data_IF_183283519289
#
_entry.id   IF_183283519289
#
_cell.length_a   1.000
_cell.length_b   1.000
_cell.length_c   1.000
_cell.angle_alpha   90.00
_cell.angle_beta   90.00
_cell.angle_gamma   90.00
#
_symmetry.space_group_name_H-M   'P 1'
#
loop_
_entity.id
_entity.type
_entity.pdbx_description
1 polymer ?
#
# COMPACT_ATOMS: atom_id res chain seq x y z
N UNK A 1 3.15 -12.17 12.65
CA UNK A 1 3.25 -13.49 11.87
C UNK A 1 4.49 -14.11 12.87
N UNK A 2 4.77 -15.39 12.49
CA UNK A 2 6.04 -16.20 13.15
C UNK A 2 6.15 -16.94 12.16
N UNK A 3 7.62 -17.43 11.90
CA UNK A 3 8.19 -18.42 11.13
C UNK A 3 8.83 -19.67 11.97
N UNK A 4 8.57 -20.73 11.77
CA UNK A 4 8.98 -22.06 12.34
C UNK A 4 9.53 -22.75 11.47
N UNK A 5 10.61 -23.67 12.49
CA UNK A 5 11.57 -24.33 12.04
C UNK A 5 11.40 -25.89 12.95
N UNK A 6 11.26 -26.72 12.64
CA UNK A 6 10.99 -28.50 13.02
C UNK A 6 10.54 -27.42 14.32
N UNK A 7 9.34 -27.07 14.65
CA UNK A 7 8.29 -26.66 16.08
C UNK A 7 9.42 -25.44 16.58
N UNK A 8 10.35 -24.86 16.45
CA UNK A 8 10.83 -23.97 17.16
C UNK A 8 10.65 -22.88 16.55
N UNK A 9 9.82 -21.76 16.92
CA UNK A 9 10.07 -20.33 16.54
C UNK A 9 11.34 -19.70 15.94
N UNK A 10 11.89 -19.27 14.86
CA UNK A 10 13.11 -18.74 14.56
C UNK A 10 12.98 -17.95 13.69
N UNK A 11 11.67 -16.74 13.65
CA UNK A 11 11.82 -15.50 13.15
C UNK A 11 10.17 -14.66 13.28
N UNK A 12 10.55 -13.81 13.56
CA UNK A 12 8.87 -12.81 13.72
C UNK A 12 8.97 -11.53 13.14
N UNK A 13 7.57 -11.07 12.64
CA UNK A 13 7.74 -9.77 12.45
C UNK A 13 6.24 -9.28 13.01
N UNK A 14 5.94 -7.78 13.27
CA UNK A 14 4.91 -7.24 14.06
C UNK A 14 4.66 -5.85 13.44
N UNK A 15 3.85 -5.96 13.34
CA UNK A 15 2.91 -5.06 12.31
C UNK A 15 1.95 -4.35 12.96
N UNK A 16 1.38 -3.02 12.62
CA UNK A 16 -0.18 -2.47 12.52
C UNK A 16 -0.71 -1.84 11.46
N UNK A 17 -1.93 -1.72 11.18
CA UNK A 17 -2.17 -1.02 10.34
C UNK A 17 -3.03 0.53 10.67
N UNK A 18 -3.17 1.31 10.40
CA UNK A 18 -4.44 2.59 11.05
C UNK A 18 -4.00 3.60 10.67
N UNK A 19 -4.94 4.88 10.28
CA UNK A 19 -4.80 6.27 9.97
C UNK A 19 -3.99 6.79 10.43
N UNK A 20 -3.08 7.66 9.45
CA UNK A 20 -1.94 8.56 10.23
C UNK A 20 -1.91 9.57 8.85
N UNK A 21 -2.47 11.01 9.35
CA UNK A 21 -2.10 12.23 8.68
C UNK A 21 -3.46 11.88 7.13
N UNK A 22 -4.26 11.55 7.62
CA UNK A 22 -5.39 11.12 6.15
C UNK A 22 -4.87 10.27 5.74
N UNK A 23 -3.92 8.98 5.59
CA UNK A 23 -3.76 7.73 5.38
C UNK A 23 -3.99 6.67 5.87
N UNK A 24 -4.45 5.19 5.04
CA UNK A 24 -4.76 4.40 5.91
C UNK A 24 -3.56 3.63 5.77
N UNK A 25 -2.67 3.38 6.57
CA UNK A 25 -1.14 2.67 5.94
C UNK A 25 -0.67 1.54 6.94
N UNK A 26 0.08 0.83 6.70
CA UNK A 26 0.89 -0.53 7.51
C UNK A 26 2.28 0.23 7.93
N UNK A 27 2.43 -0.27 9.11
CA UNK A 27 3.44 -0.09 9.71
C UNK A 27 4.19 -1.35 9.71
N UNK A 28 5.97 -1.75 9.87
CA UNK A 28 6.61 -2.55 10.28
C UNK A 28 6.97 -2.53 11.19
N UNK A 29 6.66 -2.54 12.88
CA UNK A 29 7.47 -2.45 14.05
C UNK A 29 8.81 -3.11 13.97
N UNK A 30 8.60 -4.18 14.00
CA UNK A 30 9.81 -5.68 14.15
C UNK A 30 10.14 -6.49 12.89
N UNK A 31 11.46 -6.88 12.62
CA UNK A 31 11.60 -8.04 11.87
C UNK A 31 12.69 -8.63 12.79
N UNK A 32 12.50 -9.96 13.24
CA UNK A 32 13.79 -10.76 13.64
C UNK A 32 14.08 -11.88 13.14
N UNK A 33 14.78 -12.55 12.74
CA UNK A 33 15.70 -14.26 12.37
C UNK A 33 16.69 -14.20 13.19
N UNK A 34 16.63 -15.64 13.94
CA UNK A 34 17.82 -15.87 14.70
C UNK A 34 19.24 -16.02 13.11
N UNK A 35 20.24 -15.64 14.14
CA UNK A 35 21.18 -15.54 13.30
C UNK A 35 21.38 -16.79 12.53
N UNK A 36 21.24 -18.09 13.26
CA UNK A 36 21.72 -19.47 12.43
C UNK A 36 20.74 -19.86 10.86
N UNK A 37 19.62 -18.97 11.16
CA UNK A 37 18.66 -19.08 10.36
C UNK A 37 18.66 -17.85 9.14
N UNK A 38 19.59 -16.82 9.25
CA UNK A 38 19.72 -16.11 8.31
C UNK A 38 20.01 -16.39 6.73
N UNK A 39 20.20 -15.81 5.66
CA UNK A 39 20.31 -16.03 4.74
C UNK A 39 19.56 -17.18 3.71
N UNK A 40 18.22 -17.57 4.37
CA UNK A 40 17.14 -18.80 3.71
C UNK A 40 15.89 -17.78 3.41
N UNK A 41 16.53 -16.45 3.26
CA UNK A 41 14.76 -15.63 2.61
C UNK A 41 13.64 -15.77 3.47
N UNK A 42 13.75 -16.32 5.07
CA UNK A 42 12.65 -16.09 5.50
C UNK A 42 12.34 -14.84 6.65
N UNK A 43 12.77 -13.67 6.60
CA UNK A 43 12.71 -12.00 6.38
C UNK A 43 12.12 -11.68 5.09
N UNK A 44 12.39 -12.32 3.98
CA UNK A 44 11.44 -11.70 2.58
C UNK A 44 10.44 -12.23 2.57
N UNK A 45 10.05 -13.58 3.47
CA UNK A 45 8.69 -14.05 2.98
C UNK A 45 7.74 -13.66 4.47
N UNK A 46 8.10 -13.24 5.24
CA UNK A 46 7.69 -12.64 6.65
C UNK A 46 7.00 -11.39 6.14
N UNK A 47 8.09 -10.49 5.39
CA UNK A 47 8.14 -8.68 4.81
C UNK A 47 6.71 -9.12 4.61
N UNK A 48 7.18 -9.90 3.02
CA UNK A 48 6.20 -10.03 1.46
C UNK A 48 4.80 -10.32 1.74
N UNK A 49 4.44 -11.15 2.83
CA UNK A 49 3.46 -12.07 3.25
C UNK A 49 2.60 -10.57 4.33
N UNK A 50 3.12 -9.73 4.89
CA UNK A 50 2.97 -8.90 5.77
C UNK A 50 2.04 -8.14 4.95
N UNK A 51 2.97 -7.46 4.12
CA UNK A 51 2.62 -6.26 3.31
C UNK A 51 1.69 -6.62 2.24
N UNK A 52 1.22 -7.79 1.81
CA UNK A 52 0.17 -8.29 1.10
C UNK A 52 -0.85 -8.13 1.54
N UNK A 53 -0.94 -8.72 2.94
CA UNK A 53 -2.48 -8.83 4.11
C UNK A 53 -2.71 -6.97 4.11
N UNK A 54 -1.49 -5.73 4.50
CA UNK A 54 -1.81 -4.60 4.40
C UNK A 54 -2.43 -3.79 3.28
N UNK A 55 -1.77 -4.44 2.08
CA UNK A 55 -2.59 -3.99 1.03
C UNK A 55 -3.62 -4.74 0.76
N UNK A 56 -4.21 -5.52 0.95
CA UNK A 56 -5.58 -6.25 0.79
C UNK A 56 -6.52 -5.57 1.95
N UNK A 57 -6.19 -4.82 2.71
CA UNK A 57 -6.61 -4.50 3.94
C UNK A 57 -6.80 -2.80 3.45
N UNK A 58 -6.35 -2.58 2.42
CA UNK A 58 -6.60 -0.96 1.75
C UNK A 58 -5.41 -0.21 2.33
N UNK A 59 -4.45 -0.41 2.98
CA UNK A 59 -3.40 0.30 3.16
C UNK A 59 -3.23 1.18 1.82
N UNK A 60 -2.75 2.52 1.76
CA UNK A 60 -1.71 3.23 1.03
C UNK A 60 -0.30 3.21 0.69
N UNK A 61 -0.09 2.92 2.04
CA UNK A 61 1.88 2.36 1.86
C UNK A 61 1.80 1.27 2.98
N UNK A 62 3.38 1.14 2.78
CA UNK A 62 3.97 0.42 4.44
C UNK A 62 5.04 1.41 4.68
N UNK A 63 5.46 1.52 6.12
CA UNK A 63 6.19 2.38 6.54
C UNK A 63 7.09 1.51 7.32
N UNK A 64 8.57 1.70 7.56
CA UNK A 64 8.83 1.40 9.07
C UNK A 64 10.62 2.43 9.11
N UNK A 65 11.06 2.34 10.06
CA UNK A 65 12.93 2.68 10.28
C UNK A 65 13.63 1.46 10.58
N UNK A 66 14.98 2.01 9.58
CA UNK A 66 15.96 1.07 10.02
C UNK A 66 16.96 1.82 9.92
N UNK A 67 18.10 1.88 11.01
CA UNK A 67 19.36 2.43 11.57
C UNK A 67 20.44 2.10 10.10
N UNK A 68 21.05 3.28 9.82
CA UNK A 68 21.65 3.46 8.58
C UNK A 68 22.65 2.86 8.67
N UNK A 69 23.05 1.96 9.38
CA UNK A 69 24.26 0.55 9.48
C UNK A 69 23.91 0.06 9.35
N UNK A 70 22.56 -0.77 9.28
CA UNK A 70 22.33 -1.95 9.26
C UNK A 70 22.00 -2.57 7.60
N UNK A 71 23.21 -2.74 6.54
CA UNK A 71 23.15 -3.15 5.76
C UNK A 71 22.41 -4.12 5.25
N UNK A 72 22.23 -5.23 6.37
CA UNK A 72 21.75 -6.25 5.92
C UNK A 72 19.80 -6.15 5.81
N UNK A 73 19.54 -5.14 6.84
CA UNK A 73 18.46 -4.80 6.65
C UNK A 73 17.65 -4.00 5.01
N UNK A 74 18.53 -2.56 5.02
CA UNK A 74 18.99 -1.78 4.32
C UNK A 74 18.42 -2.65 2.63
N UNK A 75 19.12 -3.52 2.57
CA UNK A 75 19.46 -4.23 1.37
C UNK A 75 18.22 -4.94 1.19
N UNK A 76 17.63 -5.49 2.13
CA UNK A 76 16.14 -6.17 2.24
C UNK A 76 15.37 -5.75 1.43
N UNK A 77 14.52 -4.50 2.27
CA UNK A 77 13.59 -2.99 2.47
C UNK A 77 14.05 -3.07 0.39
N UNK A 78 15.02 -2.85 0.27
CA UNK A 78 15.29 -2.13 -0.89
C UNK A 78 14.81 -2.96 -2.21
N UNK A 79 15.57 -4.38 -1.63
CA UNK A 79 14.84 -5.41 -2.43
C UNK A 79 13.66 -5.87 -2.72
N UNK A 80 12.72 -5.32 -1.98
CA UNK A 80 11.25 -5.50 -1.87
C UNK A 80 10.86 -4.01 -2.14
N UNK A 81 11.29 -3.24 -2.54
CA UNK A 81 10.90 -1.92 -3.44
C UNK A 81 10.30 -0.78 -2.38
N UNK A 82 11.44 -1.21 -1.47
CA UNK A 82 10.97 0.35 -0.51
C UNK A 82 12.29 1.63 -0.78
N UNK A 83 12.07 2.75 -0.76
CA UNK A 83 12.47 3.70 -0.37
C UNK A 83 12.96 4.36 0.46
N UNK A 84 13.86 5.34 0.37
CA UNK A 84 14.53 6.02 1.92
C UNK A 84 13.98 7.76 1.31
N UNK A 85 12.32 7.41 2.49
CA UNK A 85 11.70 8.81 2.09
C UNK A 85 12.22 9.77 2.92
N UNK A 86 13.14 9.50 4.08
CA UNK A 86 13.77 10.58 5.06
C UNK A 86 14.73 9.99 6.10
N UNK A 87 15.87 10.83 6.49
CA UNK A 87 16.76 10.81 7.17
C UNK A 87 16.57 11.25 8.62
N UNK A 88 16.46 10.33 9.47
CA UNK A 88 16.08 10.93 10.90
C UNK A 88 17.03 11.08 11.65
N UNK A 89 17.49 12.24 12.19
CA UNK A 89 18.96 12.45 13.15
C UNK A 89 18.68 11.90 14.24
N UNK A 90 19.98 10.76 15.35
CA UNK A 90 19.45 10.20 16.46
C UNK A 90 18.23 9.70 16.59
N UNK A 91 17.46 8.81 15.80
CA UNK A 91 16.33 8.11 16.20
C UNK A 91 16.33 7.43 17.17
N UNK A 92 17.17 6.56 16.92
CA UNK A 92 17.41 5.49 17.71
C UNK A 92 18.15 5.95 19.35
N UNK A 93 17.97 5.78 20.50
CA UNK A 93 18.66 5.40 21.68
C UNK A 93 19.86 5.61 21.48
N UNK A 94 20.51 4.85 21.01
CA UNK A 94 21.75 4.19 20.90
C UNK A 94 22.48 5.67 20.28
N UNK A 95 21.59 6.75 19.65
CA UNK A 95 22.38 7.79 19.33
C UNK A 95 22.40 7.49 17.42
N UNK A 96 22.06 6.02 17.20
CA UNK A 96 22.15 6.33 15.38
C UNK A 96 21.38 6.83 14.85
N UNK A 97 21.32 7.08 13.73
CA UNK A 97 20.53 7.84 12.65
C UNK A 97 19.78 6.34 11.97
N UNK A 98 18.11 7.32 11.87
CA UNK A 98 17.76 5.99 10.92
C UNK A 98 17.20 6.84 9.26
N UNK A 99 16.69 5.58 8.52
CA UNK A 99 16.01 5.70 7.47
C UNK A 99 15.04 5.78 7.79
N UNK A 100 13.76 6.51 7.58
CA UNK A 100 12.23 5.89 7.37
C UNK A 100 12.19 5.73 5.78
N UNK A 101 11.96 4.61 5.75
CA UNK A 101 11.84 4.11 4.73
C UNK A 101 9.85 3.47 4.23
N UNK A 102 9.62 3.59 2.66
CA UNK A 102 8.53 3.27 2.06
C UNK A 102 8.43 2.65 1.20
N UNK A 103 7.52 1.62 1.23
CA UNK A 103 6.61 1.04 -0.07
C UNK A 103 5.16 1.97 -0.19
N UNK A 104 5.06 2.28 -1.79
CA UNK A 104 3.86 2.79 -1.82
C UNK A 104 3.29 1.85 -3.06
N UNK A 105 2.06 1.89 -2.56
CA UNK A 105 0.97 0.86 -3.02
C UNK A 105 0.21 1.55 -4.60
N UNK A 106 0.02 0.79 -5.45
CA UNK A 106 -0.57 1.22 -6.43
C UNK A 106 -2.18 1.46 -6.20
N UNK A 107 -2.45 3.30 -6.23
CA UNK A 107 -4.16 3.30 -6.07
C UNK A 107 -4.65 2.63 -7.42
N UNK A 108 -5.72 1.79 -6.90
CA UNK A 108 -6.68 1.43 -8.22
C UNK A 108 -6.75 2.49 -9.00
N UNK A 109 -7.05 2.29 -10.33
CA UNK A 109 -6.72 3.79 -10.78
C UNK A 109 -8.31 4.16 -10.95
N UNK A 110 -8.96 5.64 -10.32
CA UNK A 110 -10.02 5.58 -10.45
C UNK A 110 -10.57 6.05 -12.00
N UNK A 111 -11.74 5.37 -12.48
CA UNK A 111 -11.98 5.24 -13.63
C UNK A 111 -12.19 6.98 -13.43
N UNK A 112 -11.61 7.49 -14.20
CA UNK A 112 -12.03 9.08 -14.74
C UNK A 112 -12.78 8.80 -16.00
N UNK A 113 -13.94 9.46 -15.81
CA UNK A 113 -14.99 9.03 -17.45
C UNK A 113 -14.41 9.54 -18.35
N UNK A 114 -13.77 8.72 -19.15
CA UNK A 114 -13.31 9.09 -20.59
C UNK A 114 -14.46 10.22 -21.15
N UNK A 115 -13.79 11.16 -21.38
CA UNK A 115 -14.69 12.38 -22.06
C UNK A 115 -15.74 12.47 -22.92
N UNK A 116 -15.82 11.35 -23.19
CA UNK A 116 -16.89 10.60 -24.31
C UNK A 116 -18.38 10.67 -23.69
N UNK A 117 -18.36 10.51 -22.37
CA UNK A 117 -19.94 11.07 -21.78
C UNK A 117 -20.37 12.18 -21.11
N UNK A 118 -19.62 12.99 -21.44
CA UNK A 118 -20.05 14.65 -21.77
C UNK A 118 -20.41 15.12 -22.42
N UNK A 119 -20.36 14.97 -23.35
CA UNK A 119 -20.97 15.17 -24.80
C UNK A 119 -22.13 14.30 -24.65
N UNK A 120 -22.79 13.22 -24.36
CA UNK A 120 -24.05 12.70 -24.71
C UNK A 120 -24.94 13.68 -23.58
N UNK A 121 -24.66 14.07 -22.86
CA UNK A 121 -25.77 14.94 -21.85
C UNK A 121 -25.74 16.51 -21.97
N UNK A 122 -25.54 16.77 -22.92
CA UNK A 122 -25.00 18.15 -23.64
C UNK A 122 -26.21 18.25 -24.70
N UNK A 123 -26.31 17.45 -25.22
CA UNK A 123 -26.82 17.17 -26.81
C UNK A 123 -28.80 16.80 -26.92
N UNK A 124 -29.09 17.19 -26.25
CA UNK A 124 -30.95 17.08 -26.87
C UNK A 124 -31.60 16.28 -26.44
N UNK A 125 -32.36 16.58 -25.62
CA UNK A 125 -33.88 16.31 -25.60
C UNK A 125 -34.41 17.32 -26.83
N UNK A 126 -35.31 16.62 -28.30
CA UNK A 126 -36.44 16.67 -28.15
C UNK A 126 -37.28 15.97 -28.55
N UNK A 127 -38.43 16.09 -27.83
CA UNK A 127 -39.47 15.34 -27.83
C UNK A 127 -40.36 16.16 -29.49
N UNK A 128 -40.83 15.33 -30.68
CA UNK A 128 -41.53 16.04 -31.06
C UNK A 128 -43.05 15.70 -31.28
N UNK A 129 -43.78 16.67 -30.31
CA UNK A 129 -44.98 16.63 -30.33
C UNK A 129 -45.84 16.98 -31.45
N UNK A 130 -46.36 16.14 -32.15
CA UNK A 130 -47.66 16.28 -33.15
C UNK A 130 -48.71 16.48 -32.72
N UNK A 131 -49.45 17.20 -32.74
CA UNK A 131 -51.20 17.95 -32.24
C UNK A 131 -51.35 18.04 -33.71
N UNK A 132 -52.36 17.55 -34.96
CA UNK A 132 -53.18 18.07 -35.49
C UNK A 132 -54.49 17.27 -35.07
N UNK A 133 -55.22 18.70 -35.01
CA UNK A 133 -56.49 18.23 -33.99
C UNK A 133 -57.50 18.64 -35.77
N UNK A 134 -58.51 17.66 -35.70
CA UNK A 134 -60.07 17.77 -36.11
C UNK A 134 -60.09 18.15 -37.62
N UNK A 135 -60.76 17.38 -38.30
CA UNK A 135 -62.25 17.81 -39.30
C UNK A 135 -62.30 16.49 -40.18
N UNK A 136 -63.30 15.42 -40.39
CA UNK A 136 -64.89 16.21 -40.26
C UNK A 136 -65.68 14.49 -40.29
N UNK A 137 -66.80 14.88 -39.62
CA UNK A 137 -67.81 13.38 -39.65
C UNK A 137 -68.45 13.86 -41.52
N UNK A 138 -69.14 12.58 -41.74
CA UNK A 138 -70.46 12.16 -42.85
C UNK A 138 -70.32 11.08 -42.74
#
# INVERSE_FOLDING_TARGET
>A
MKAFHKGKCVGTVVCKMGEHRNTFRGYIAMLVVLNSYRGRGIATELVTRSIKVMMESGCEEVTLEAEVTNKGALALYSRLGFIRAKRLFRYYLNGVDAFRLKLLFPRPESNFPTDNESHRLLTGGIQPEENSMLQNSM
#
